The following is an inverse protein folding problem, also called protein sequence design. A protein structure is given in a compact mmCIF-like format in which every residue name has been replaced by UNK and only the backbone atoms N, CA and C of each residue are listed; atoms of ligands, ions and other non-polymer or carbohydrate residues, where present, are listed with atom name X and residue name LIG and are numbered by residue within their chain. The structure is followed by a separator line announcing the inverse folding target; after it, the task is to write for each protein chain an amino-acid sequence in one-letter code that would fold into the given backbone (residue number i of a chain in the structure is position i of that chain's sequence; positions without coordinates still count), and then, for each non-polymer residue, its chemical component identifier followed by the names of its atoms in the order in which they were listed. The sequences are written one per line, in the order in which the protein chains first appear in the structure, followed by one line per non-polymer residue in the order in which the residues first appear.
data_IF_056304696399
#
_entry.id   IF_056304696399
#
_cell.length_a   1.000
_cell.length_b   1.000
_cell.length_c   1.000
_cell.angle_alpha   90.00
_cell.angle_beta   90.00
_cell.angle_gamma   90.00
#
_symmetry.space_group_name_H-M   'P 1'
#
loop_
_entity.id
_entity.type
_entity.pdbx_description
1 polymer ?
#
# COMPACT_ATOMS: atom_id res chain seq x y z
N UNK A 1 -12.76 -10.45 5.65
CA UNK A 1 -12.05 -10.40 6.56
C UNK A 1 -13.18 -9.95 7.58
N UNK A 2 -14.19 -8.99 7.51
CA UNK A 2 -14.69 -9.43 8.36
C UNK A 2 -15.84 -10.86 8.68
N UNK A 3 -16.13 -11.44 7.85
CA UNK A 3 -16.63 -12.86 8.08
C UNK A 3 -15.54 -14.05 7.95
N UNK A 4 -14.53 -13.43 8.69
CA UNK A 4 -13.73 -14.72 9.26
C UNK A 4 -12.79 -15.14 7.70
N UNK A 5 -12.69 -14.75 6.50
CA UNK A 5 -12.19 -15.44 5.53
C UNK A 5 -11.25 -15.21 5.46
N UNK A 6 -10.29 -15.93 5.17
CA UNK A 6 -8.63 -15.36 4.70
C UNK A 6 -9.15 -15.06 3.30
N UNK A 7 -8.34 -13.92 2.93
CA UNK A 7 -8.23 -13.46 1.95
C UNK A 7 -6.48 -13.46 1.27
N UNK A 8 -6.36 -13.76 -0.34
CA UNK A 8 -4.80 -14.20 -0.57
C UNK A 8 -3.78 -13.29 -0.48
N UNK A 9 -4.51 -11.47 -0.67
CA UNK A 9 -3.43 -10.30 -0.65
C UNK A 9 -3.20 -10.69 1.28
N UNK A 10 -3.61 -11.25 1.84
CA UNK A 10 -3.28 -11.18 3.33
C UNK A 10 -2.36 -12.36 3.81
N UNK A 11 -1.86 -13.48 3.34
CA UNK A 11 -1.93 -14.52 3.04
C UNK A 11 -0.55 -14.72 4.38
N UNK A 12 0.36 -13.08 4.05
CA UNK A 12 1.90 -13.11 4.90
C UNK A 12 1.30 -12.96 5.97
N UNK A 13 0.42 -12.05 6.27
CA UNK A 13 -0.07 -11.86 7.72
C UNK A 13 -1.04 -13.27 8.29
N UNK A 14 -1.24 -13.39 7.51
CA UNK A 14 -2.03 -14.64 8.39
C UNK A 14 -1.47 -16.09 8.56
N UNK A 15 -0.37 -16.11 7.69
CA UNK A 15 1.38 -16.74 8.22
C UNK A 15 1.36 -17.03 9.32
N UNK A 16 2.22 -15.57 9.70
CA UNK A 16 2.57 -15.30 11.12
C UNK A 16 1.68 -15.28 12.04
N UNK A 17 0.77 -15.11 11.96
CA UNK A 17 -0.43 -15.17 13.31
C UNK A 17 -0.83 -16.37 13.60
N UNK A 18 -0.94 -17.17 12.29
CA UNK A 18 -0.73 -18.70 12.48
C UNK A 18 0.37 -19.40 13.55
N UNK A 19 1.52 -18.76 13.55
CA UNK A 19 2.61 -19.28 13.71
C UNK A 19 2.95 -18.08 15.18
N UNK A 20 1.90 -17.86 15.64
CA UNK A 20 1.52 -17.20 16.96
C UNK A 20 2.63 -15.89 17.39
N UNK A 21 2.87 -15.27 16.11
CA UNK A 21 3.93 -13.97 15.89
C UNK A 21 2.93 -12.87 15.32
N UNK A 22 3.06 -11.91 16.18
CA UNK A 22 2.03 -10.68 15.86
C UNK A 22 2.59 -10.12 14.34
N UNK A 23 1.78 -9.88 13.54
CA UNK A 23 1.66 -8.83 11.73
C UNK A 23 1.53 -7.87 12.30
N UNK A 24 1.97 -7.02 10.70
CA UNK A 24 2.00 -5.79 10.49
C UNK A 24 0.53 -5.45 10.90
N UNK A 25 -0.43 -6.26 10.56
CA UNK A 25 -1.68 -5.60 10.72
C UNK A 25 -2.26 -5.43 12.08
N UNK A 26 -1.82 -6.78 12.87
CA UNK A 26 -2.19 -6.75 13.95
C UNK A 26 -1.15 -5.84 15.05
N UNK A 27 -0.32 -5.16 14.90
CA UNK A 27 0.36 -3.88 15.02
C UNK A 27 0.05 -2.80 14.76
N UNK A 28 -0.48 -2.52 13.79
CA UNK A 28 -1.43 -0.87 13.65
C UNK A 28 -2.70 -0.80 14.60
N UNK A 29 -3.76 -2.46 14.33
CA UNK A 29 -4.61 -2.63 15.33
C UNK A 29 -4.30 -2.20 17.17
N UNK A 30 -3.27 -3.10 17.36
CA UNK A 30 -2.33 -2.45 18.78
C UNK A 30 -2.63 -0.85 18.94
N UNK A 31 -1.75 -0.44 18.06
CA UNK A 31 -1.49 0.97 18.11
C UNK A 31 -2.53 1.86 18.17
N UNK A 32 -4.02 1.65 17.79
CA UNK A 32 -5.24 2.07 17.72
C UNK A 32 -6.43 1.56 18.53
N UNK A 33 -5.80 1.07 19.54
CA UNK A 33 -6.59 0.12 20.69
C UNK A 33 -7.86 -0.76 20.15
N UNK A 34 -7.90 -0.82 18.84
CA UNK A 34 -9.19 -1.54 18.03
C UNK A 34 -9.41 -2.83 18.53
N UNK A 35 -8.20 -3.37 18.57
CA UNK A 35 -8.75 -5.07 19.22
C UNK A 35 -9.33 -4.59 20.67
N UNK A 36 -8.69 -4.28 21.48
CA UNK A 36 -8.97 -4.19 23.10
C UNK A 36 -10.29 -3.27 23.16
N UNK A 37 -11.24 -3.12 21.99
CA UNK A 37 -11.91 -1.78 22.03
C UNK A 37 -11.77 -0.72 22.94
N UNK A 38 -10.47 -0.13 23.09
CA UNK A 38 -10.14 0.84 23.89
C UNK A 38 -9.29 1.88 23.13
N UNK A 39 -9.93 2.33 22.18
CA UNK A 39 -8.85 3.24 21.23
C UNK A 39 -8.37 3.83 22.14
N UNK A 40 -7.03 4.20 21.93
CA UNK A 40 -6.29 5.15 21.74
C UNK A 40 -6.71 7.01 22.00
N UNK A 41 -6.49 7.59 22.69
CA UNK A 41 -6.76 9.12 22.95
C UNK A 41 -6.28 9.74 21.37
N UNK A 42 -5.05 9.69 21.44
CA UNK A 42 -4.76 9.89 19.52
C UNK A 42 -5.21 9.49 17.96
N UNK A 43 -6.41 7.93 18.72
CA UNK A 43 -6.73 7.02 17.79
C UNK A 43 -8.44 8.26 18.20
N UNK A 44 -9.08 8.45 18.66
CA UNK A 44 -10.34 8.66 19.10
C UNK A 44 -10.23 10.75 18.90
N UNK A 45 -9.54 11.44 18.83
CA UNK A 45 -9.22 12.85 17.99
C UNK A 45 -8.83 12.79 16.61
N UNK A 46 -8.41 11.68 16.01
CA UNK A 46 -8.62 11.72 14.26
C UNK A 46 -9.75 11.96 13.96
N UNK A 47 -10.03 12.99 13.10
CA UNK A 47 -11.55 13.26 12.32
C UNK A 47 -11.92 12.30 11.94
N UNK A 48 -11.38 10.79 11.68
CA UNK A 48 -11.40 9.83 10.70
C UNK A 48 -12.61 8.85 11.80
N UNK A 49 -12.65 9.05 13.26
CA UNK A 49 -12.75 8.52 14.59
C UNK A 49 -14.52 7.76 14.56
N UNK A 50 -15.58 8.67 13.60
CA UNK A 50 -16.56 8.58 14.08
C UNK A 50 -16.96 7.56 12.88
N UNK A 51 -16.41 8.29 11.53
CA UNK A 51 -16.57 7.31 9.98
C UNK A 51 -15.79 5.96 10.45
N UNK A 52 -14.77 5.84 11.05
CA UNK A 52 -14.48 4.34 11.28
C UNK A 52 -15.24 3.86 12.03
N UNK A 53 -15.90 3.54 13.45
CA UNK A 53 -16.71 3.51 14.09
C UNK A 53 -18.46 3.07 12.94
N UNK A 54 -18.76 4.04 12.05
CA UNK A 54 -20.10 4.08 11.33
C UNK A 54 -19.18 2.92 10.54
N UNK A 55 -18.12 2.51 10.05
CA UNK A 55 -18.07 1.61 8.69
C UNK A 55 -17.95 0.60 9.55
N UNK A 56 -18.13 0.18 10.70
CA UNK A 56 -18.33 -1.22 11.89
C UNK A 56 -19.48 -1.75 11.72
N UNK A 57 -20.62 -0.57 11.66
CA UNK A 57 -21.76 -0.88 11.35
C UNK A 57 -22.26 -0.97 10.24
N UNK A 58 -21.94 -0.73 9.04
CA UNK A 58 -21.83 -0.71 7.44
C UNK A 58 -21.01 -1.68 6.98
N UNK A 59 -20.78 -2.90 7.82
CA UNK A 59 -19.46 -4.28 7.58
C UNK A 59 -18.66 -4.06 7.02
N UNK A 60 -17.61 -2.70 7.10
CA UNK A 60 -16.19 -2.32 6.79
C UNK A 60 -16.74 -1.21 5.54
N UNK A 61 -17.87 -1.00 4.75
CA UNK A 61 -17.86 0.46 3.44
C UNK A 61 -17.82 1.40 4.21
N UNK A 62 -17.01 2.22 3.89
CA UNK A 62 -16.47 3.77 3.74
C UNK A 62 -16.34 4.36 3.06
N UNK A 63 -16.61 5.61 2.94
CA UNK A 63 -16.30 6.77 1.66
C UNK A 63 -14.89 7.01 1.66
N UNK A 64 -14.56 7.34 2.82
CA UNK A 64 -13.15 7.36 3.13
C UNK A 64 -11.76 7.23 2.44
N UNK A 65 -11.09 8.28 1.92
CA UNK A 65 -10.17 8.34 0.93
C UNK A 65 -8.66 7.85 1.52
N UNK A 66 -7.94 7.17 2.01
CA UNK A 66 -6.81 6.97 2.46
C UNK A 66 -6.31 8.50 2.83
N UNK A 67 -5.12 8.83 3.88
CA UNK A 67 -4.90 9.50 4.20
C UNK A 67 -2.73 9.73 4.22
N UNK A 68 -2.48 8.24 4.41
CA UNK A 68 -1.07 7.67 4.02
C UNK A 68 -1.25 7.40 2.59
N UNK A 69 -0.50 7.53 1.71
CA UNK A 69 -0.67 7.43 0.22
C UNK A 69 1.54 6.85 0.43
N UNK A 70 1.48 5.73 -0.39
CA UNK A 70 2.38 5.29 -0.80
C UNK A 70 2.32 4.95 -2.27
N UNK A 71 3.33 5.20 -2.83
CA UNK A 71 2.91 5.04 -4.66
C UNK A 71 4.09 5.47 -5.17
N UNK A 72 3.86 3.70 -5.86
CA UNK A 72 5.11 3.40 -6.61
C UNK A 72 4.27 4.26 -8.31
N UNK A 73 5.26 4.77 -8.71
CA UNK A 73 5.41 5.62 -10.06
C UNK A 73 5.87 4.95 -11.32
N UNK A 74 6.15 3.73 -11.55
CA UNK A 74 7.17 3.09 -12.24
C UNK A 74 8.42 1.98 -11.31
N UNK A 75 8.92 1.88 -13.16
CA UNK A 75 10.43 1.00 -12.48
C UNK A 75 11.54 1.75 -12.98
N UNK A 76 11.10 2.92 -13.34
CA UNK A 76 12.31 3.96 -14.22
C UNK A 76 13.37 4.20 -13.44
N UNK A 77 14.75 3.19 -13.47
CA UNK A 77 15.81 3.74 -13.25
C UNK A 77 17.27 2.96 -13.79
N UNK A 78 18.11 3.67 -13.72
CA UNK A 78 19.47 2.86 -14.48
C UNK A 78 19.82 2.45 -13.66
N UNK A 79 19.75 2.13 -11.98
CA UNK A 79 20.74 1.56 -11.25
C UNK A 79 20.22 -0.12 -10.83
N UNK A 80 21.11 -1.13 -11.19
CA UNK A 80 21.56 -2.44 -10.61
C UNK A 80 21.29 -2.17 -9.11
N UNK A 81 20.96 -1.85 -8.19
CA UNK A 81 21.43 -2.24 -6.69
C UNK A 81 21.17 -3.42 -6.34
N UNK A 82 21.97 -4.12 -5.59
CA UNK A 82 22.00 -5.51 -4.75
C UNK A 82 20.86 -5.47 -4.29
N UNK A 83 20.30 -4.90 -3.75
CA UNK A 83 19.29 -4.93 -2.49
C UNK A 83 17.87 -4.71 -3.25
N UNK A 84 18.18 -4.05 -4.61
CA UNK A 84 16.39 -3.69 -5.38
C UNK A 84 16.00 -5.18 -6.11
N UNK A 85 15.03 -5.01 -6.35
CA UNK A 85 13.79 -5.79 -7.30
C UNK A 85 13.61 -5.62 -8.81
N UNK A 86 13.43 -6.36 -9.61
CA UNK A 86 13.15 -6.01 -11.29
C UNK A 86 12.09 -4.55 -11.36
N UNK A 87 10.80 -4.86 -10.27
CA UNK A 87 9.29 -4.15 -10.89
C UNK A 87 10.27 -2.63 -9.57
N UNK A 88 10.99 -2.44 -8.95
CA UNK A 88 11.03 -1.22 -8.87
C UNK A 88 12.66 -0.86 -9.83
N UNK A 89 13.69 -1.56 -10.41
CA UNK A 89 14.61 -1.12 -11.49
C UNK A 89 14.12 -1.45 -13.04
N UNK A 90 14.10 -0.66 -13.68
CA UNK A 90 14.32 -1.35 -14.92
C UNK A 90 15.34 -1.65 -15.70
N UNK A 91 16.51 -1.19 -15.27
CA UNK A 91 17.84 -1.89 -15.09
C UNK A 91 17.64 -3.19 -14.71
N UNK A 92 17.76 -3.33 -13.16
CA UNK A 92 17.53 -4.62 -13.15
C UNK A 92 16.24 -5.62 -13.79
N UNK A 93 15.65 -5.32 -14.44
CA UNK A 93 14.78 -5.84 -14.73
C UNK A 93 14.87 -6.39 -16.68
N UNK A 94 15.88 -5.73 -16.96
CA UNK A 94 16.74 -6.05 -18.34
C UNK A 94 17.98 -7.31 -17.92
N UNK A 95 18.35 -6.90 -17.05
CA UNK A 95 19.29 -7.60 -16.95
C UNK A 95 18.83 -8.94 -16.33
N UNK A 96 17.65 -8.73 -15.84
CA UNK A 96 16.63 -10.43 -15.12
C UNK A 96 16.19 -10.92 -16.11
N UNK A 97 15.79 -10.10 -17.22
CA UNK A 97 15.02 -10.49 -18.82
C UNK A 97 15.98 -11.23 -19.21
N UNK A 98 17.01 -10.87 -19.96
CA UNK A 98 18.44 -11.27 -20.41
C UNK A 98 18.94 -12.37 -20.10
N UNK A 99 18.69 -12.75 -18.30
CA UNK A 99 19.15 -14.26 -17.45
C UNK A 99 17.79 -15.32 -17.83
N UNK A 100 16.73 -14.96 -18.70
CA UNK A 100 15.52 -15.73 -18.66
C UNK A 100 15.20 -15.91 -17.36
N UNK A 101 15.29 -15.18 -16.40
CA UNK A 101 14.85 -15.27 -14.91
C UNK A 101 13.19 -13.93 -15.22
N UNK A 102 12.65 -13.58 -15.69
CA UNK A 102 11.28 -12.73 -15.80
C UNK A 102 10.71 -12.64 -17.70
N UNK A 103 9.41 -12.58 -17.42
CA UNK A 103 9.11 -12.40 -18.75
C UNK A 103 9.50 -10.54 -19.30
N UNK A 104 9.58 -10.59 -20.64
CA UNK A 104 9.59 -9.28 -21.33
C UNK A 104 8.80 -8.05 -20.60
N UNK A 105 7.57 -8.37 -20.54
CA UNK A 105 6.09 -7.84 -19.64
C UNK A 105 6.38 -7.05 -18.74
N UNK A 106 7.37 -7.48 -17.72
CA UNK A 106 8.02 -6.68 -16.59
C UNK A 106 9.14 -6.07 -16.39
N UNK A 107 9.51 -5.74 -17.71
CA UNK A 107 10.70 -5.16 -17.57
C UNK A 107 9.94 -3.04 -17.75
N UNK A 108 8.95 -3.09 -18.30
CA UNK A 108 8.82 -1.54 -18.09
C UNK A 108 7.13 -1.66 -17.21
N UNK A 109 6.75 -1.35 -15.99
CA UNK A 109 5.73 -0.93 -15.38
C UNK A 109 5.81 0.69 -15.08
N UNK A 110 5.82 2.01 -15.71
CA UNK A 110 5.53 3.22 -15.80
C UNK A 110 4.38 3.89 -16.09
N UNK A 111 3.15 3.78 -15.42
CA UNK A 111 2.13 4.02 -15.77
C UNK A 111 2.10 5.78 -15.29
N UNK A 112 3.12 6.07 -14.79
CA UNK A 112 3.02 7.71 -14.42
C UNK A 112 3.67 8.45 -16.08
N UNK A 113 3.43 7.23 -17.13
CA UNK A 113 3.89 7.91 -18.22
C UNK A 113 1.98 7.76 -18.68
N UNK A 114 1.42 7.48 -18.28
CA UNK A 114 -0.11 7.50 -19.04
C UNK A 114 -0.74 8.86 -18.27
N UNK A 115 -0.85 9.59 -19.39
CA UNK A 115 -1.51 10.65 -18.71
C UNK A 115 -3.10 10.83 -18.30
N UNK A 116 -3.80 9.42 -18.95
CA UNK A 116 -5.34 9.48 -18.32
C UNK A 116 -4.82 8.67 -16.90
N UNK A 117 -4.18 8.12 -16.74
CA UNK A 117 -3.99 7.39 -15.15
C UNK A 117 -3.39 8.34 -14.60
N UNK A 118 -2.35 9.08 -14.98
CA UNK A 118 -1.86 10.54 -13.57
C UNK A 118 -2.75 11.56 -13.33
N UNK A 119 -4.40 11.92 -14.44
CA UNK A 119 -5.34 12.85 -14.33
C UNK A 119 -5.78 12.41 -13.19
N UNK A 120 -6.18 10.55 -13.40
CA UNK A 120 -6.66 10.56 -12.32
C UNK A 120 -6.55 9.75 -10.77
N UNK A 121 -5.36 9.68 -10.99
CA UNK A 121 -4.45 9.74 -9.81
C UNK A 121 -4.75 11.56 -8.85
N UNK A 122 -4.29 12.27 -9.68
CA UNK A 122 -4.26 13.48 -9.37
C UNK A 122 -5.97 14.02 -9.01
N UNK A 123 -6.94 13.60 -9.49
CA UNK A 123 -8.10 13.53 -9.18
C UNK A 123 -8.90 12.89 -8.09
N UNK A 124 -7.80 11.58 -7.34
CA UNK A 124 -8.52 10.86 -6.24
C UNK A 124 -7.78 11.68 -4.92
N UNK A 125 -6.25 12.01 -5.13
CA UNK A 125 -6.02 13.18 -4.52
C UNK A 125 -6.40 14.49 -4.24
N UNK A 126 -6.89 15.38 -5.15
CA UNK A 126 -7.56 16.62 -5.22
C UNK A 126 -9.03 16.34 -3.65
N UNK A 127 -9.83 14.95 -4.18
CA UNK A 127 -11.13 14.65 -3.45
C UNK A 127 -10.26 14.23 -2.01
N UNK A 128 -8.98 13.90 -1.81
CA UNK A 128 -8.55 13.96 -0.32
C UNK A 128 -8.43 14.98 0.64
N UNK A 129 -9.46 15.39 1.28
CA UNK A 129 -9.58 16.47 2.11
C UNK A 129 -8.22 16.48 3.01
N UNK A 130 -7.51 15.47 3.40
CA UNK A 130 -6.38 15.61 4.42
C UNK A 130 -5.22 14.34 4.09
N UNK A 131 -3.90 14.82 3.15
CA UNK A 131 -3.44 13.50 3.14
C UNK A 131 -1.93 13.71 4.35
N UNK A 132 -2.16 12.97 5.06
CA UNK A 132 -0.53 12.70 5.54
C UNK A 132 0.69 12.44 5.34
N UNK A 133 0.76 11.70 4.95
CA UNK A 133 1.81 11.14 4.52
C UNK A 133 2.08 11.19 3.07
N UNK A 134 2.35 11.28 1.84
CA UNK A 134 2.84 10.90 0.50
C UNK A 134 4.08 10.82 0.35
N UNK A 135 4.33 9.02 -0.02
CA UNK A 135 5.28 8.56 0.30
C UNK A 135 5.57 8.23 -1.64
N UNK A 136 6.25 8.97 -2.57
CA UNK A 136 6.88 8.84 -3.93
C UNK A 136 7.99 7.57 -4.08
N UNK A 137 7.31 6.08 -4.52
CA UNK A 137 8.67 5.41 -4.51
C UNK A 137 8.47 5.28 -6.32
N UNK A 138 9.98 5.12 -6.55
CA UNK A 138 10.35 4.14 -7.76
C UNK A 138 11.06 4.00 -8.39
N UNK A 139 11.77 4.34 -9.55
CA UNK A 139 13.78 3.95 -9.87
C UNK A 139 14.10 5.71 -9.53
N UNK A 140 15.22 5.79 -9.07
CA UNK A 140 16.11 6.95 -9.08
C UNK A 140 15.93 7.64 -10.47
N UNK A 141 14.99 8.98 -10.93
CA UNK A 141 15.42 9.48 -12.07
C UNK A 141 16.15 10.67 -11.53
N UNK A 142 17.23 10.10 -11.96
CA UNK A 142 18.07 11.72 -12.15
C UNK A 142 17.65 12.38 -13.46
#
# INVERSE_FOLDING_TARGET
MLNGKTIPGCYSCHKMERHGKISGRQKQLLKTGILEKNFTNSFRSSPYFDKIKDSFASKGLTDLLPVDWQVHLGNYCNSACMMCVPSSSSKLANEWHKLGLIKEKYISNNWSEDDEALDKFFEILKKTKKIRYLHLLGGATI
#
